data_IF_411550705397
#
_entry.id   IF_411550705397
#
_cell.length_a   1.000
_cell.length_b   1.000
_cell.length_c   1.000
_cell.angle_alpha   90.00
_cell.angle_beta   90.00
_cell.angle_gamma   90.00
#
_symmetry.space_group_name_H-M   'P 1'
#
loop_
_entity.id
_entity.type
_entity.pdbx_description
1 polymer ?
#
# COMPACT_ATOMS: atom_id res chain seq x y z
N UNK A 1 -10.79 18.15 -8.09
CA UNK A 1 -10.07 18.26 -7.43
C UNK A 1 -8.42 17.58 -7.29
N UNK A 2 -7.63 18.77 -7.28
CA UNK A 2 -6.19 17.86 -7.66
C UNK A 2 -5.50 17.13 -6.76
N UNK A 3 -4.60 16.21 -7.16
CA UNK A 3 -3.68 15.37 -6.38
C UNK A 3 -2.39 15.00 -6.53
N UNK A 4 -1.87 14.90 -5.57
CA UNK A 4 -0.04 14.66 -5.73
C UNK A 4 -0.02 13.31 -6.63
N UNK A 5 0.56 13.23 -7.62
CA UNK A 5 1.06 12.09 -8.33
C UNK A 5 2.68 11.50 -8.03
N UNK A 6 2.91 10.75 -7.28
CA UNK A 6 4.28 10.58 -7.30
C UNK A 6 5.16 9.84 -8.64
N UNK A 7 4.99 10.16 -10.02
CA UNK A 7 5.72 9.36 -10.69
C UNK A 7 7.22 8.49 -10.36
N UNK A 8 7.24 7.75 -9.14
CA UNK A 8 8.41 7.44 -9.00
C UNK A 8 9.20 8.96 -8.18
N UNK A 9 10.95 8.04 -7.54
CA UNK A 9 11.54 9.38 -6.70
C UNK A 9 12.10 10.07 -7.11
N UNK A 10 12.32 10.08 -8.81
CA UNK A 10 13.22 10.98 -10.16
C UNK A 10 12.23 11.99 -10.37
N UNK A 11 10.69 11.94 -10.21
CA UNK A 11 10.07 12.94 -10.99
C UNK A 11 9.94 13.72 -9.98
N UNK A 12 9.52 15.17 -10.97
CA UNK A 12 9.25 16.44 -10.15
C UNK A 12 7.44 16.01 -9.33
N UNK A 13 6.88 16.96 -8.34
CA UNK A 13 5.50 16.95 -7.85
C UNK A 13 4.86 17.26 -9.30
N UNK A 14 4.02 16.39 -9.64
CA UNK A 14 3.02 16.66 -10.29
C UNK A 14 1.03 16.79 -10.03
N UNK A 15 0.56 17.71 -10.04
CA UNK A 15 -1.05 17.77 -9.81
C UNK A 15 -1.75 17.09 -10.65
N UNK A 16 -2.61 16.28 -10.53
CA UNK A 16 -3.64 15.24 -11.32
C UNK A 16 -4.65 14.91 -10.90
N UNK A 17 -5.58 14.88 -11.54
CA UNK A 17 -6.58 14.15 -11.44
C UNK A 17 -6.48 12.87 -10.11
N UNK A 18 -7.18 12.91 -9.09
CA UNK A 18 -7.45 12.09 -7.96
C UNK A 18 -8.03 10.62 -8.15
N UNK A 19 -6.67 9.95 -9.16
CA UNK A 19 -7.02 8.26 -9.39
C UNK A 19 -7.66 7.20 -8.00
N UNK A 20 -8.09 6.48 -8.15
CA UNK A 20 -7.98 5.75 -7.28
C UNK A 20 -7.04 5.20 -6.49
N UNK A 21 -5.89 4.64 -7.55
CA UNK A 21 -4.62 4.17 -6.83
C UNK A 21 -4.08 5.62 -6.10
N UNK A 22 -3.81 6.27 -6.70
CA UNK A 22 -3.48 7.49 -5.66
C UNK A 22 -3.99 7.73 -4.27
N UNK A 23 -5.34 7.77 -4.20
CA UNK A 23 -6.32 8.04 -2.72
C UNK A 23 -6.05 6.55 -2.58
N UNK A 24 -6.10 5.65 -2.64
CA UNK A 24 -5.50 4.07 -1.58
C UNK A 24 -4.08 4.05 -1.27
N UNK A 25 -3.33 4.43 -2.31
CA UNK A 25 -1.97 4.44 -1.48
C UNK A 25 -1.84 5.37 -0.57
N UNK A 26 -2.15 6.85 -0.35
CA UNK A 26 -2.05 7.59 0.79
C UNK A 26 -2.78 7.23 1.24
N UNK A 27 -4.08 6.85 1.54
CA UNK A 27 -4.82 6.14 2.83
C UNK A 27 -4.09 5.11 3.66
N UNK A 28 -3.86 4.23 2.78
CA UNK A 28 -3.02 3.16 3.50
C UNK A 28 -1.26 3.31 3.77
N UNK A 29 -1.07 4.91 4.19
CA UNK A 29 0.22 5.17 4.40
C UNK A 29 0.38 5.77 5.79
N UNK A 30 0.90 5.07 6.63
CA UNK A 30 1.25 5.58 8.30
C UNK A 30 1.67 6.78 8.49
N UNK A 31 2.58 7.01 7.83
CA UNK A 31 3.14 8.66 7.68
C UNK A 31 2.49 9.49 7.74
N UNK A 32 1.02 9.20 6.80
CA UNK A 32 -0.13 10.35 7.06
C UNK A 32 -0.69 10.49 8.73
N UNK A 33 -0.24 8.90 9.33
CA UNK A 33 -0.77 9.23 10.86
C UNK A 33 0.71 9.46 11.88
N UNK A 34 1.38 10.00 11.56
CA UNK A 34 2.44 10.59 12.02
C UNK A 34 3.28 9.17 12.50
N UNK A 35 3.55 8.34 11.81
CA UNK A 35 4.13 6.70 12.39
C UNK A 35 5.22 6.66 11.03
N UNK A 36 6.69 6.39 12.10
CA UNK A 36 7.89 5.98 11.15
C UNK A 36 7.41 4.64 11.20
N UNK A 37 7.58 4.14 9.62
CA UNK A 37 7.83 2.66 9.62
C UNK A 37 9.03 1.90 8.88
N UNK A 38 9.26 0.89 9.34
CA UNK A 38 10.18 0.25 7.98
C UNK A 38 10.29 -1.43 8.18
N UNK A 39 10.74 -1.95 7.01
CA UNK A 39 10.31 -3.29 6.92
C UNK A 39 9.00 -3.63 6.28
N UNK A 40 8.39 -3.12 5.76
CA UNK A 40 7.17 -3.64 4.83
C UNK A 40 7.20 -4.61 4.34
N UNK A 41 8.10 -4.50 3.40
CA UNK A 41 8.49 -5.60 2.31
C UNK A 41 10.15 -6.47 2.70
N UNK A 42 9.87 -7.55 2.53
CA UNK A 42 11.07 -8.57 2.96
C UNK A 42 11.49 -9.15 1.42
N UNK A 43 12.76 -9.07 1.63
CA UNK A 43 13.31 -9.58 0.29
C UNK A 43 13.96 -11.00 0.67
N UNK A 44 13.57 -12.30 0.48
CA UNK A 44 13.76 -14.08 0.33
C UNK A 44 14.00 -14.59 -0.70
N UNK A 45 14.81 -15.23 -0.52
CA UNK A 45 15.96 -16.15 -1.20
C UNK A 45 14.95 -17.48 -0.96
N UNK A 46 14.23 -17.99 -2.14
CA UNK A 46 13.48 -19.04 -2.34
C UNK A 46 14.43 -20.01 -3.08
N UNK A 47 13.97 -21.70 -3.19
CA UNK A 47 14.65 -22.45 -4.15
C UNK A 47 13.57 -22.89 -4.42
N UNK A 48 13.51 -22.49 -6.27
CA UNK A 48 12.73 -23.34 -6.99
C UNK A 48 12.03 -24.74 -6.81
N UNK A 49 11.77 -25.39 -8.00
CA UNK A 49 10.91 -26.91 -8.03
C UNK A 49 12.41 -27.27 -8.63
N UNK A 50 13.13 -26.76 -9.69
CA UNK A 50 13.90 -27.16 -10.42
C UNK A 50 15.96 -26.80 -9.32
N UNK A 51 15.57 -26.31 -8.02
CA UNK A 51 16.59 -26.08 -7.30
C UNK A 51 17.84 -24.74 -7.37
N UNK A 52 16.86 -24.31 -8.43
CA UNK A 52 17.35 -22.34 -8.46
C UNK A 52 17.32 -21.45 -7.69
N UNK A 53 17.91 -20.97 -7.05
CA UNK A 53 17.76 -19.87 -6.67
C UNK A 53 16.96 -18.68 -7.12
N UNK A 54 16.15 -18.17 -6.04
CA UNK A 54 15.48 -17.16 -6.78
C UNK A 54 14.60 -16.45 -5.50
N UNK A 55 15.29 -15.15 -5.93
CA UNK A 55 15.06 -13.88 -5.39
C UNK A 55 13.65 -13.17 -4.96
N UNK A 56 12.46 -13.52 -4.28
CA UNK A 56 11.07 -12.84 -3.80
C UNK A 56 10.85 -11.45 -3.32
N UNK A 57 10.23 -11.04 -3.32
CA UNK A 57 9.78 -9.37 -2.37
C UNK A 57 8.45 -9.88 -2.12
N UNK A 58 8.45 -9.97 -0.72
CA UNK A 58 7.03 -10.07 -0.18
C UNK A 58 6.84 -8.97 0.70
N UNK A 59 5.27 -8.46 0.05
CA UNK A 59 4.65 -7.73 1.45
C UNK A 59 4.51 -7.71 2.71
N UNK A 60 4.72 -7.45 3.60
CA UNK A 60 4.46 -7.68 4.93
C UNK A 60 3.26 -7.31 5.14
N UNK A 61 2.38 -8.03 6.69
CA UNK A 61 1.22 -7.31 7.25
C UNK A 61 2.07 -6.64 8.33
N UNK A 62 0.97 -5.96 8.79
CA UNK A 62 2.09 -4.73 9.83
C UNK A 62 2.28 -5.09 10.95
N UNK A 63 1.86 -6.39 11.26
CA UNK A 63 1.94 -6.87 12.41
C UNK A 63 3.60 -7.48 12.33
N UNK A 64 4.10 -7.68 10.86
CA UNK A 64 5.44 -8.48 10.93
C UNK A 64 6.34 -7.10 10.26
N UNK A 65 6.21 -5.92 10.43
CA UNK A 65 7.03 -4.87 10.32
C UNK A 65 8.30 -4.71 11.15
N UNK A 66 9.17 -4.79 11.00
CA UNK A 66 10.28 -4.94 11.72
C UNK A 66 10.28 -3.50 12.49
N UNK A 67 10.01 -1.96 11.95
CA UNK A 67 9.55 -0.67 12.87
C UNK A 67 8.51 -0.57 12.29
N UNK A 68 7.81 0.13 13.82
CA UNK A 68 6.25 0.59 13.60
C UNK A 68 6.41 1.97 15.15
N UNK A 69 7.15 2.75 14.77
CA UNK A 69 6.67 3.86 15.86
C UNK A 69 6.13 4.60 15.76
N UNK A 70 4.84 4.55 16.04
CA UNK A 70 3.80 5.53 16.82
C UNK A 70 4.26 7.25 16.86
N UNK A 71 3.39 8.25 16.53
CA UNK A 71 3.75 9.42 17.24
C UNK A 71 4.97 9.71 17.32
N UNK A 72 5.83 9.88 15.95
CA UNK A 72 7.04 9.99 15.25
C UNK A 72 6.85 11.31 15.02
N UNK A 73 6.29 11.69 14.12
CA UNK A 73 6.52 13.01 14.16
C UNK A 73 4.60 13.63 13.65
N UNK A 74 4.07 14.94 13.86
CA UNK A 74 3.08 15.32 13.57
C UNK A 74 2.42 14.51 12.18
N UNK A 75 1.61 13.80 12.44
CA UNK A 75 0.53 13.24 11.33
C UNK A 75 -0.45 14.53 10.91
N UNK A 76 -1.26 14.20 10.08
CA UNK A 76 -2.26 14.79 9.36
C UNK A 76 -3.56 14.43 9.85
N UNK A 77 -3.65 13.26 10.24
CA UNK A 77 -4.39 12.03 11.12
C UNK A 77 -4.03 11.75 12.18
N UNK A 78 -4.73 11.48 13.17
CA UNK A 78 -4.18 10.98 14.32
C UNK A 78 -4.09 9.17 14.00
N UNK A 79 -3.37 8.35 14.98
CA UNK A 79 -3.18 6.99 14.39
C UNK A 79 -4.76 6.55 14.89
N UNK A 80 -6.09 6.61 15.39
CA UNK A 80 -7.02 5.89 15.88
C UNK A 80 -7.51 6.54 14.46
N UNK A 81 -7.81 7.36 13.59
CA UNK A 81 -8.59 7.32 12.01
C UNK A 81 -7.85 6.66 11.33
N UNK A 82 -6.17 6.36 11.60
CA UNK A 82 -5.82 5.47 10.26
C UNK A 82 -6.14 4.19 10.13
N UNK A 83 -6.42 3.81 11.40
CA UNK A 83 -6.94 2.36 11.90
C UNK A 83 -8.51 2.33 10.97
N UNK A 84 -9.09 3.26 11.72
CA UNK A 84 -10.88 3.21 11.15
C UNK A 84 -10.63 3.08 9.77
N UNK A 85 -10.17 4.14 9.02
CA UNK A 85 -9.73 4.17 7.61
C UNK A 85 -9.77 2.67 7.06
N UNK A 86 -8.75 2.23 7.47
CA UNK A 86 -8.21 0.88 7.33
C UNK A 86 -9.20 -0.37 7.24
N UNK A 87 -9.74 -0.07 8.33
CA UNK A 87 -11.14 -1.00 8.36
C UNK A 87 -12.01 -0.93 7.83
N UNK A 88 -12.27 0.37 7.47
CA UNK A 88 -13.74 0.53 6.33
C UNK A 88 -12.64 -0.10 4.91
N UNK A 89 -11.67 0.49 4.42
CA UNK A 89 -10.60 -0.02 2.95
C UNK A 89 -11.23 -1.68 2.99
N UNK A 90 -11.01 -2.71 4.04
CA UNK A 90 -10.92 -3.86 4.03
C UNK A 90 -12.27 -4.04 4.28
N UNK A 91 -13.42 -3.27 4.59
CA UNK A 91 -14.29 -3.84 4.38
C UNK A 91 -15.28 -3.57 3.09
N UNK A 92 -14.15 -2.07 2.29
CA UNK A 92 -15.02 -2.22 0.97
C UNK A 92 -14.46 -3.07 -0.35
N UNK A 93 -13.80 -3.59 0.37
CA UNK A 93 -12.52 -4.72 -1.14
C UNK A 93 -14.22 -6.19 -0.62
N UNK A 94 -14.88 -5.31 -1.82
CA UNK A 94 -15.93 -6.34 -2.80
C UNK A 94 -15.27 -7.06 -3.35
N UNK A 95 -14.92 -8.58 -3.45
CA UNK A 95 -14.47 -9.45 -4.21
C UNK A 95 -15.34 -9.50 -5.83
N UNK A 96 -15.57 -7.99 -6.85
CA UNK A 96 -15.99 -7.93 -8.08
C UNK A 96 -15.12 -9.61 -8.28
N UNK A 97 -16.10 -10.50 -8.71
CA UNK A 97 -15.40 -11.55 -9.31
C UNK A 97 -15.85 -10.91 -11.03
N UNK A 98 -14.20 -11.17 -11.43
CA UNK A 98 -14.33 -10.84 -13.26
C UNK A 98 -15.04 -11.57 -13.51
N UNK A 99 -16.58 -11.86 -13.91
CA UNK A 99 -17.10 -12.18 -15.06
C UNK A 99 -16.54 -12.10 -16.10
N UNK A 100 -15.95 -12.96 -16.56
CA UNK A 100 -15.09 -13.34 -17.57
C UNK A 100 -16.53 -12.60 -18.77
N UNK A 101 -16.19 -11.72 -19.53
CA UNK A 101 -16.82 -11.15 -20.77
C UNK A 101 -16.06 -12.41 -21.98
N UNK A 102 -16.52 -13.60 -22.08
CA UNK A 102 -16.62 -14.07 -23.44
C UNK A 102 -18.35 -14.40 -23.16
N UNK A 103 -18.73 -13.88 -24.02
CA UNK A 103 -20.00 -14.55 -25.19
C UNK A 103 -20.60 -13.34 -25.85
N UNK A 104 -20.35 -12.90 -26.86
CA UNK A 104 -21.50 -12.53 -28.03
C UNK A 104 -20.60 -13.11 -29.57
N UNK A 105 -22.14 -13.72 -29.89
CA UNK A 105 -21.33 -14.61 -31.25
C UNK A 105 -21.60 -13.27 -32.40
#
# INVERSE_FOLDING_TARGET
MKFPLWLNARTELRWGEASYHAIHSVLGNPVYAGAYVYGKYRRETVLDETGARCKRIRKLPMEDWQVLIKDHHQGYIDWPTFEANRERMAANTQPRTHAKAQEQA
#
